data_IF_149850754799
#
_entry.id   IF_149850754799
#
_cell.length_a   1.000
_cell.length_b   1.000
_cell.length_c   1.000
_cell.angle_alpha   90.00
_cell.angle_beta   90.00
_cell.angle_gamma   90.00
#
_symmetry.space_group_name_H-M   'P 1'
#
loop_
_entity.id
_entity.type
_entity.pdbx_description
1 polymer ?
#
# COMPACT_ATOMS: atom_id res chain seq x y z
N UNK A 1 4.71 31.50 -1.46
CA UNK A 1 3.56 31.57 -2.10
C UNK A 1 2.39 30.76 -1.94
N UNK A 2 2.82 29.91 -3.04
CA UNK A 2 2.38 28.54 -3.42
C UNK A 2 1.99 27.66 -2.15
N UNK A 3 2.72 27.91 -1.42
CA UNK A 3 2.42 26.44 -0.37
C UNK A 3 2.00 26.85 0.43
N UNK A 4 1.60 28.48 0.91
CA UNK A 4 0.88 28.97 1.88
C UNK A 4 -0.65 28.91 1.50
N UNK A 5 -0.78 28.33 -0.32
CA UNK A 5 -2.15 28.75 -0.35
C UNK A 5 -2.02 26.79 -0.57
N UNK A 6 -1.72 26.14 -0.77
CA UNK A 6 -1.62 24.48 -0.67
C UNK A 6 -2.57 24.34 0.88
N UNK A 7 -1.54 24.80 1.85
CA UNK A 7 -1.66 24.55 3.02
C UNK A 7 -3.12 25.62 3.92
N UNK A 8 -3.86 26.61 3.48
CA UNK A 8 -4.93 26.60 3.52
C UNK A 8 -6.14 26.08 2.69
N UNK A 9 -5.88 24.85 1.36
CA UNK A 9 -6.77 24.56 1.16
C UNK A 9 -6.89 23.20 1.81
N UNK A 10 -5.84 23.01 2.12
CA UNK A 10 -5.99 21.31 3.01
C UNK A 10 -6.66 21.84 4.44
N UNK A 11 -6.63 22.84 5.16
CA UNK A 11 -7.24 23.42 6.57
C UNK A 11 -8.80 23.30 6.54
N UNK A 12 -9.26 23.84 4.91
CA UNK A 12 -10.48 24.22 4.55
C UNK A 12 -11.04 22.79 4.23
N UNK A 13 -10.52 21.77 3.30
CA UNK A 13 -10.94 21.09 3.07
C UNK A 13 -11.18 19.70 4.54
N UNK A 14 -10.25 20.16 5.86
CA UNK A 14 -10.77 19.40 6.64
C UNK A 14 -11.75 20.06 7.95
N UNK A 15 -11.50 21.09 7.85
CA UNK A 15 -12.76 21.95 8.57
C UNK A 15 -14.09 21.03 7.66
N UNK A 16 -14.24 21.31 6.52
CA UNK A 16 -15.32 20.91 5.78
C UNK A 16 -15.92 18.92 6.26
N UNK A 17 -15.13 18.66 6.39
CA UNK A 17 -15.50 17.01 6.68
C UNK A 17 -15.78 16.81 8.19
N UNK A 18 -15.07 17.69 9.45
CA UNK A 18 -15.50 17.62 10.62
C UNK A 18 -17.16 18.04 10.20
N UNK A 19 -17.49 18.76 9.66
CA UNK A 19 -18.54 19.50 9.75
C UNK A 19 -19.56 18.63 9.26
N UNK A 20 -19.38 17.82 7.87
CA UNK A 20 -20.00 16.85 7.60
C UNK A 20 -20.19 15.80 8.45
N UNK A 21 -19.71 15.23 9.49
CA UNK A 21 -19.40 14.23 10.36
C UNK A 21 -20.25 14.61 11.15
N UNK A 22 -20.22 15.71 12.01
CA UNK A 22 -21.43 16.07 12.86
C UNK A 22 -22.82 16.58 12.38
N UNK A 23 -23.12 16.60 10.89
CA UNK A 23 -24.47 16.48 10.55
C UNK A 23 -25.02 15.25 10.55
N UNK A 24 -23.94 13.85 10.37
CA UNK A 24 -24.74 13.00 10.85
C UNK A 24 -24.94 12.27 11.75
N UNK A 25 -24.41 12.70 13.02
CA UNK A 25 -24.45 12.45 14.29
C UNK A 25 -25.69 11.85 14.66
N UNK A 26 -26.22 10.99 15.30
CA UNK A 26 -27.57 10.62 15.46
C UNK A 26 -27.98 11.60 16.85
N UNK A 27 -27.45 11.95 17.31
CA UNK A 27 -28.02 12.93 18.57
C UNK A 27 -28.68 14.35 17.80
N UNK A 28 -27.98 15.11 16.53
CA UNK A 28 -28.53 15.99 16.30
C UNK A 28 -29.69 16.21 15.68
N UNK A 29 -29.94 14.63 14.55
CA UNK A 29 -31.34 13.85 14.58
C UNK A 29 -32.16 13.99 15.36
N UNK A 30 -31.97 13.54 16.48
CA UNK A 30 -33.20 12.82 18.07
C UNK A 30 -32.91 14.80 18.44
N UNK A 31 -32.07 15.40 18.49
CA UNK A 31 -32.46 16.59 18.98
C UNK A 31 -33.54 17.34 18.46
N UNK A 32 -33.56 17.52 16.65
CA UNK A 32 -34.37 18.20 15.91
C UNK A 32 -35.91 17.42 16.15
N UNK A 33 -36.03 16.56 15.95
CA UNK A 33 -37.09 15.35 16.32
C UNK A 33 -37.63 16.00 17.47
N UNK A 34 -36.96 15.80 18.58
CA UNK A 34 -37.73 16.42 19.61
C UNK A 34 -38.61 17.87 19.63
N UNK A 35 -37.30 18.57 18.99
CA UNK A 35 -37.86 20.12 18.77
C UNK A 35 -39.31 20.30 18.35
N UNK A 36 -38.91 19.34 17.13
CA UNK A 36 -40.54 19.17 16.19
C UNK A 36 -41.50 18.66 16.51
N UNK A 37 -41.50 17.40 17.62
CA UNK A 37 -42.67 17.24 18.03
C UNK A 37 -43.15 18.31 19.50
N UNK A 38 -42.30 18.97 20.06
CA UNK A 38 -42.47 20.08 21.25
C UNK A 38 -43.66 21.19 20.18
N UNK A 39 -42.93 21.57 19.02
CA UNK A 39 -43.59 23.01 18.36
C UNK A 39 -45.33 22.05 18.05
N UNK A 40 -45.14 21.17 17.32
CA UNK A 40 -46.47 20.02 16.82
C UNK A 40 -47.91 20.53 18.40
N UNK A 41 -46.71 19.54 19.53
CA UNK A 41 -47.64 19.64 20.64
C UNK A 41 -48.06 21.48 21.24
N UNK A 42 -46.89 22.21 21.29
CA UNK A 42 -47.32 24.05 21.42
C UNK A 42 -48.25 24.57 20.61
N UNK A 43 -48.22 23.94 19.50
CA UNK A 43 -48.75 24.89 18.53
C UNK A 43 -48.17 26.03 18.02
N UNK A 44 -47.04 26.24 18.38
CA UNK A 44 -46.31 27.43 18.55
C UNK A 44 -44.89 26.97 17.50
N UNK A 45 -44.61 28.23 16.56
CA UNK A 45 -42.94 28.09 15.94
C UNK A 45 -42.21 28.29 16.91
N UNK A 46 -42.47 28.85 17.91
CA UNK A 46 -41.46 29.22 19.08
C UNK A 46 -39.74 28.02 19.28
N UNK A 47 -40.48 26.79 19.67
CA UNK A 47 -39.61 25.77 19.69
C UNK A 47 -38.49 25.54 18.23
N UNK A 48 -39.13 25.86 17.01
CA UNK A 48 -38.51 25.54 15.89
C UNK A 48 -37.23 26.32 15.91
N UNK A 49 -37.30 28.15 16.26
CA UNK A 49 -36.84 28.93 16.29
C UNK A 49 -35.54 28.58 17.21
N UNK A 50 -35.71 28.18 18.58
CA UNK A 50 -34.78 27.67 19.59
C UNK A 50 -34.02 26.25 18.80
N UNK A 51 -34.48 25.49 17.83
CA UNK A 51 -33.64 24.27 17.75
C UNK A 51 -32.81 24.96 16.60
N UNK A 52 -33.04 25.99 15.72
CA UNK A 52 -32.58 26.42 14.62
C UNK A 52 -31.15 27.32 15.54
N UNK A 53 -31.05 27.99 16.45
CA UNK A 53 -30.00 28.52 17.32
C UNK A 53 -29.31 27.65 17.65
N UNK A 54 -29.71 26.44 18.67
CA UNK A 54 -29.29 25.58 18.96
C UNK A 54 -28.20 24.58 17.87
N UNK A 55 -28.79 24.23 16.74
CA UNK A 55 -27.87 24.16 15.57
C UNK A 55 -26.89 24.86 15.03
N UNK A 56 -27.51 25.99 14.59
CA UNK A 56 -26.20 26.78 14.69
C UNK A 56 -25.01 26.82 15.76
N UNK A 57 -25.21 27.04 17.16
CA UNK A 57 -24.08 26.89 18.36
C UNK A 57 -23.78 25.90 18.18
N UNK A 58 -24.31 24.48 17.81
CA UNK A 58 -23.45 22.95 17.60
C UNK A 58 -22.56 22.87 16.15
N UNK A 59 -22.67 23.40 15.27
CA UNK A 59 -22.15 23.88 14.10
C UNK A 59 -20.85 24.76 14.36
N UNK A 60 -21.08 25.30 15.07
CA UNK A 60 -19.98 26.28 15.57
C UNK A 60 -18.62 26.26 16.04
N UNK A 61 -19.66 25.31 17.52
CA UNK A 61 -18.83 25.15 18.57
C UNK A 61 -18.34 23.63 18.47
N UNK A 62 -19.16 22.42 17.81
CA UNK A 62 -19.18 21.32 18.22
C UNK A 62 -17.54 20.86 17.46
N UNK A 63 -17.70 21.03 15.81
CA UNK A 63 -16.15 20.84 15.07
C UNK A 63 -14.80 21.55 15.53
N UNK A 64 -14.92 22.15 16.37
CA UNK A 64 -13.70 22.86 16.90
C UNK A 64 -13.54 22.54 18.22
N UNK A 65 -14.04 21.42 19.00
CA UNK A 65 -13.56 20.85 20.46
C UNK A 65 -12.79 20.09 20.13
N UNK A 66 -11.63 20.12 20.71
CA UNK A 66 -10.42 19.08 20.93
C UNK A 66 -11.50 17.99 21.22
N UNK A 67 -11.49 17.39 21.92
CA UNK A 67 -12.30 16.26 21.84
C UNK A 67 -13.09 15.60 21.36
N UNK A 68 -13.96 16.37 20.58
CA UNK A 68 -14.67 15.64 19.60
C UNK A 68 -13.75 15.23 17.86
N UNK A 69 -12.54 16.67 17.68
CA UNK A 69 -11.60 15.98 16.90
C UNK A 69 -11.32 14.68 17.00
N UNK A 70 -10.17 14.48 18.39
CA UNK A 70 -9.82 13.36 18.73
C UNK A 70 -10.74 11.99 18.94
N UNK A 71 -11.77 12.11 18.60
CA UNK A 71 -13.29 11.17 18.79
C UNK A 71 -13.07 11.00 17.23
N UNK A 72 -13.16 11.55 16.57
CA UNK A 72 -13.45 11.31 14.87
C UNK A 72 -12.34 11.07 14.28
N UNK A 73 -11.34 11.43 14.56
CA UNK A 73 -9.66 10.89 14.31
C UNK A 73 -9.38 9.51 14.64
N UNK A 74 -10.05 9.04 15.81
CA UNK A 74 -10.00 7.39 16.63
C UNK A 74 -11.16 6.73 15.74
N UNK A 75 -12.17 7.38 15.23
CA UNK A 75 -13.21 6.22 14.39
C UNK A 75 -12.53 6.36 13.15
N UNK A 76 -12.12 6.93 12.45
CA UNK A 76 -11.27 7.11 11.21
C UNK A 76 -10.19 6.31 11.14
N UNK A 77 -9.21 6.17 12.04
CA UNK A 77 -8.25 5.59 12.18
C UNK A 77 -8.97 4.05 12.42
N UNK A 78 -9.75 3.86 13.30
CA UNK A 78 -10.20 2.32 13.79
C UNK A 78 -10.65 2.06 12.04
N UNK A 79 -11.90 2.66 11.25
CA UNK A 79 -12.48 2.34 10.00
C UNK A 79 -11.10 1.87 8.85
N UNK A 80 -10.43 2.83 8.89
CA UNK A 80 -9.24 2.72 8.10
C UNK A 80 -8.24 1.02 8.44
N UNK A 81 -8.13 0.77 9.39
CA UNK A 81 -7.82 0.18 10.16
C UNK A 81 -8.54 -1.52 9.84
N UNK A 82 -9.87 -1.16 9.91
CA UNK A 82 -10.35 -2.49 9.31
C UNK A 82 -10.98 -2.64 7.67
N UNK A 83 -10.55 -1.11 7.13
CA UNK A 83 -10.95 -1.60 5.52
C UNK A 83 -9.73 -2.17 5.24
N UNK A 84 -8.34 -1.39 6.01
CA UNK A 84 -7.23 -2.44 5.86
C UNK A 84 -7.10 -3.60 6.02
N UNK A 85 -7.73 -4.17 6.86
CA UNK A 85 -7.52 -5.91 7.37
C UNK A 85 -8.29 -6.24 6.56
N UNK A 86 -9.26 -5.71 5.88
CA UNK A 86 -10.23 -6.51 5.20
C UNK A 86 -9.94 -6.83 4.20
N UNK A 87 -8.91 -5.79 3.10
CA UNK A 87 -8.64 -5.52 1.51
C UNK A 87 -6.99 -6.65 1.85
N UNK A 88 -6.40 -6.67 3.10
CA UNK A 88 -4.97 -7.55 3.24
C UNK A 88 -5.58 -8.88 3.51
N UNK A 89 -6.75 -9.44 3.76
CA UNK A 89 -7.18 -10.58 4.31
C UNK A 89 -8.44 -11.28 2.72
N UNK A 90 -8.63 -10.42 1.74
CA UNK A 90 -8.66 -10.73 0.62
C UNK A 90 -7.34 -10.83 -0.62
N UNK A 91 -6.67 -10.16 -0.30
CA UNK A 91 -5.10 -10.19 -0.89
C UNK A 91 -4.17 -11.70 -0.40
N UNK A 92 -4.40 -12.10 0.74
CA UNK A 92 -3.84 -13.19 1.17
C UNK A 92 -4.83 -14.55 0.71
N UNK A 93 -5.98 -14.53 0.51
CA UNK A 93 -6.63 -15.60 -0.07
C UNK A 93 -6.66 -15.68 -1.78
N UNK A 94 -5.80 -14.64 -2.53
CA UNK A 94 -5.21 -15.11 -3.98
C UNK A 94 -4.05 -15.47 -3.88
N UNK A 95 -3.45 -15.92 -2.43
CA UNK A 95 -1.89 -16.34 -2.42
C UNK A 95 -2.24 -17.83 -2.61
N UNK A 96 -1.05 -18.58 -3.13
CA UNK A 96 -0.84 -19.95 -3.65
C UNK A 96 -0.54 -20.46 -2.17
N UNK A 97 -1.18 -21.58 -1.75
CA UNK A 97 -0.89 -22.26 -0.38
C UNK A 97 0.16 -22.45 -0.17
N UNK A 98 1.16 -22.24 0.04
CA UNK A 98 2.79 -22.38 0.11
C UNK A 98 2.74 -21.03 0.76
N UNK A 99 2.72 -19.76 0.07
CA UNK A 99 2.48 -18.51 0.01
C UNK A 99 1.94 -17.96 1.39
N UNK A 100 0.61 -18.87 1.44
CA UNK A 100 -0.54 -18.79 2.60
C UNK A 100 0.35 -19.03 3.98
N UNK A 101 1.17 -20.17 3.81
CA UNK A 101 1.72 -20.84 4.93
C UNK A 101 2.62 -20.17 5.46
N UNK A 102 3.50 -19.52 4.91
CA UNK A 102 4.82 -18.58 5.21
C UNK A 102 3.87 -17.53 5.81
N UNK A 103 2.76 -16.86 5.47
CA UNK A 103 2.59 -15.23 5.69
C UNK A 103 1.33 -15.79 7.44
N UNK A 104 0.84 -17.32 7.44
CA UNK A 104 0.87 -17.67 8.29
C UNK A 104 1.77 -18.31 9.59
N UNK A 105 2.79 -18.42 8.95
CA UNK A 105 3.73 -18.88 9.99
C UNK A 105 4.38 -17.48 10.44
N UNK A 106 4.62 -16.77 9.77
CA UNK A 106 5.14 -15.56 10.23
C UNK A 106 4.07 -14.57 11.26
N UNK A 107 3.18 -14.59 10.84
CA UNK A 107 2.21 -14.03 12.03
C UNK A 107 2.14 -14.92 13.13
N UNK A 108 2.00 -16.43 13.27
CA UNK A 108 2.21 -17.11 14.29
C UNK A 108 3.32 -16.91 15.21
N UNK A 109 4.65 -16.60 14.38
CA UNK A 109 5.86 -16.50 15.55
C UNK A 109 5.79 -15.28 16.20
N UNK A 110 5.38 -13.86 15.01
CA UNK A 110 4.64 -12.45 15.58
C UNK A 110 3.71 -12.58 17.23
N UNK A 111 2.84 -13.62 17.27
CA UNK A 111 2.18 -13.73 18.33
C UNK A 111 2.65 -14.27 18.93
N UNK A 112 3.56 -15.01 19.20
CA UNK A 112 4.35 -16.09 19.93
C UNK A 112 5.68 -15.07 20.76
N UNK A 113 6.21 -14.68 20.20
CA UNK A 113 7.08 -13.33 20.42
C UNK A 113 6.61 -12.71 21.35
N UNK A 114 5.52 -11.86 21.30
CA UNK A 114 4.33 -11.38 22.02
C UNK A 114 4.35 -12.06 23.06
N UNK A 115 3.69 -13.08 22.92
CA UNK A 115 3.20 -14.05 24.56
C UNK A 115 4.58 -14.28 25.05
N UNK A 116 5.62 -14.93 24.80
CA UNK A 116 6.45 -15.07 25.48
C UNK A 116 6.91 -13.91 25.99
N UNK A 117 7.10 -12.58 25.64
CA UNK A 117 7.61 -11.33 25.88
C UNK A 117 6.48 -10.97 27.59
N UNK A 118 5.29 -10.78 27.35
CA UNK A 118 4.83 -10.96 28.29
C UNK A 118 4.99 -12.03 29.56
N UNK A 119 5.19 -13.54 29.36
CA UNK A 119 5.42 -14.20 30.46
C UNK A 119 6.52 -13.96 30.81
N UNK A 120 7.43 -13.44 30.75
CA UNK A 120 9.09 -12.94 30.91
C UNK A 120 8.91 -11.47 31.36
N UNK A 121 8.23 -10.68 30.84
CA UNK A 121 8.10 -9.30 31.87
C UNK A 121 7.44 -9.46 33.02
N UNK A 122 5.97 -9.99 32.92
CA UNK A 122 4.98 -10.30 33.80
C UNK A 122 4.25 -8.79 33.57
N UNK A 123 4.88 -8.38 32.38
CA UNK A 123 3.96 -6.89 31.86
C UNK A 123 2.83 -7.13 30.61
N UNK A 124 1.75 -6.27 31.49
CA UNK A 124 0.78 -5.93 29.80
C UNK A 124 0.46 -4.70 29.15
N UNK A 125 1.93 -4.20 28.98
CA UNK A 125 2.43 -3.49 28.08
C UNK A 125 3.61 -3.93 26.83
N UNK A 126 3.20 -3.65 26.01
CA UNK A 126 4.06 -3.66 24.70
C UNK A 126 4.99 -2.67 24.55
N UNK A 127 6.34 -3.23 24.37
CA UNK A 127 7.03 -2.09 23.93
C UNK A 127 7.11 -1.45 22.67
N UNK A 128 7.27 0.06 22.11
CA UNK A 128 6.99 0.13 20.84
C UNK A 128 7.44 -0.46 19.94
N UNK A 129 8.73 -1.35 20.04
CA UNK A 129 9.35 -2.23 19.28
C UNK A 129 8.75 -3.53 18.91
N UNK A 130 7.75 -3.86 19.96
CA UNK A 130 7.09 -5.02 19.58
C UNK A 130 5.67 -4.88 19.21
N UNK A 131 5.20 -3.34 19.20
CA UNK A 131 4.43 -3.18 18.17
C UNK A 131 4.40 -2.60 16.55
N UNK A 132 5.49 -2.75 16.87
CA UNK A 132 5.81 -2.56 15.07
C UNK A 132 6.21 -3.84 14.51
N UNK A 133 6.23 -4.86 15.33
CA UNK A 133 6.39 -6.03 14.67
C UNK A 133 5.18 -6.36 13.71
N UNK A 134 3.43 -6.06 14.19
CA UNK A 134 2.85 -6.22 13.00
C UNK A 134 2.70 -5.19 11.85
N UNK A 135 3.47 -4.50 11.75
CA UNK A 135 3.99 -3.27 10.70
C UNK A 135 4.70 -4.08 9.90
N UNK A 136 5.64 -5.20 10.67
CA UNK A 136 6.68 -5.69 10.03
C UNK A 136 6.11 -7.35 9.20
N UNK A 137 4.96 -7.31 9.92
CA UNK A 137 4.40 -8.77 9.16
C UNK A 137 3.30 -8.04 8.08
N UNK A 138 3.02 -7.03 7.80
CA UNK A 138 2.28 -6.36 6.93
C UNK A 138 3.02 -5.74 5.56
N UNK A 139 4.24 -5.47 6.15
CA UNK A 139 5.03 -5.13 5.19
C UNK A 139 5.93 -6.41 4.50
N UNK A 140 5.80 -7.67 4.94
CA UNK A 140 5.91 -9.10 4.77
C UNK A 140 5.01 -9.62 3.36
N UNK A 141 3.65 -9.39 3.61
CA UNK A 141 2.76 -9.71 2.94
C UNK A 141 2.38 -8.68 1.81
N UNK A 142 2.84 -7.63 1.78
CA UNK A 142 2.84 -6.47 0.70
C UNK A 142 3.65 -6.65 -0.13
N UNK A 143 5.22 -7.05 0.16
CA UNK A 143 6.65 -7.26 -0.46
C UNK A 143 6.20 -8.52 -1.50
N UNK A 144 5.25 -9.52 -1.22
CA UNK A 144 5.08 -11.23 -1.27
C UNK A 144 4.48 -10.99 -2.44
N UNK A 145 3.21 -9.77 -2.24
CA UNK A 145 2.20 -9.69 -3.53
C UNK A 145 2.62 -9.28 -4.84
N UNK A 146 3.94 -7.74 -4.41
CA UNK A 146 5.10 -7.81 -5.40
C UNK A 146 5.55 -8.58 -5.94
N UNK A 147 6.93 -9.27 -4.97
CA UNK A 147 6.79 -10.37 -5.94
C UNK A 147 6.68 -11.26 -6.57
N UNK A 148 5.48 -11.57 -6.09
CA UNK A 148 4.60 -12.98 -6.79
C UNK A 148 3.80 -12.08 -8.27
N UNK A 149 3.43 -10.78 -8.24
CA UNK A 149 2.97 -10.25 -9.26
C UNK A 149 4.63 -9.89 -10.47
N UNK A 150 5.74 -9.43 -10.16
CA UNK A 150 6.57 -9.49 -10.60
C UNK A 150 7.51 -10.80 -11.34
N UNK A 151 7.51 -11.48 -10.85
CA UNK A 151 7.98 -12.91 -10.82
C UNK A 151 6.87 -13.86 -11.87
N UNK A 152 5.62 -13.45 -11.79
CA UNK A 152 4.76 -13.88 -13.02
C UNK A 152 5.00 -13.19 -14.30
N UNK A 153 5.08 -11.92 -14.04
CA UNK A 153 5.29 -10.71 -15.23
C UNK A 153 6.90 -11.14 -16.21
N UNK A 154 7.62 -11.41 -15.45
CA UNK A 154 9.03 -12.67 -15.79
C UNK A 154 8.69 -13.56 -16.40
N UNK A 155 8.11 -14.63 -15.81
CA UNK A 155 8.05 -15.63 -16.87
C UNK A 155 7.06 -15.78 -18.07
N UNK A 156 6.11 -14.50 -18.35
CA UNK A 156 5.17 -14.31 -19.34
C UNK A 156 5.93 -13.81 -20.71
N UNK A 157 7.41 -13.06 -20.22
CA UNK A 157 8.39 -12.53 -21.21
C UNK A 157 9.00 -13.72 -21.60
N UNK A 158 9.04 -14.24 -22.90
CA UNK A 158 10.14 -14.96 -23.40
C UNK A 158 11.79 -13.96 -23.71
N UNK A 159 12.33 -14.01 -23.00
CA UNK A 159 13.78 -13.00 -23.02
C UNK A 159 14.87 -13.94 -24.44
N UNK A 160 14.55 -15.13 -24.55
CA UNK A 160 14.81 -15.59 -25.74
C UNK A 160 14.67 -15.01 -27.07
N UNK A 161 13.17 -15.25 -26.94
CA UNK A 161 12.76 -14.75 -28.68
C UNK A 161 13.17 -12.88 -28.75
N UNK A 162 12.75 -12.13 -27.49
CA UNK A 162 13.49 -10.64 -27.82
C UNK A 162 14.68 -10.97 -28.22
N UNK A 163 15.68 -11.91 -27.72
CA UNK A 163 17.32 -11.85 -28.13
C UNK A 163 17.40 -11.99 -29.27
N UNK A 164 16.26 -13.56 -30.14
CA UNK A 164 16.69 -13.53 -31.46
C UNK A 164 15.97 -12.22 -32.20
N UNK A 165 15.11 -12.03 -31.88
CA UNK A 165 14.34 -10.22 -32.41
C UNK A 165 15.63 -9.20 -32.90
N UNK A 166 16.44 -9.42 -31.43
CA UNK A 166 17.43 -8.24 -31.67
C UNK A 166 17.94 -8.67 -32.73
N UNK A 167 18.63 -9.55 -33.01
CA UNK A 167 20.12 -10.34 -33.94
C UNK A 167 19.49 -10.13 -34.92
N UNK A 168 17.93 -10.05 -35.69
CA UNK A 168 17.61 -10.18 -37.24
C UNK A 168 17.20 -8.67 -37.26
N UNK A 169 16.81 -7.84 -36.28
CA UNK A 169 16.83 -6.33 -36.31
C UNK A 169 18.23 -5.99 -36.81
N UNK A 170 19.09 -6.11 -35.96
CA UNK A 170 20.62 -5.93 -36.04
C UNK A 170 21.07 -6.24 -37.42
N UNK A 171 20.88 -7.14 -38.16
CA UNK A 171 21.11 -7.96 -39.28
C UNK A 171 20.57 -7.31 -40.05
N UNK A 172 19.43 -6.82 -40.24
CA UNK A 172 18.04 -6.08 -40.95
C UNK A 172 19.27 -4.41 -41.43
N UNK A 173 18.66 -4.10 -40.59
CA UNK A 173 19.41 -2.62 -39.88
C UNK A 173 21.30 -2.55 -41.16
N UNK A 174 21.89 -3.64 -40.79
CA UNK A 174 23.23 -3.92 -41.67
C UNK A 174 23.10 -3.92 -43.15
N UNK A 175 22.28 -5.00 -43.54
CA UNK A 175 22.36 -5.33 -45.03
C UNK A 175 21.21 -4.36 -45.64
N UNK A 176 20.57 -3.32 -44.81
CA UNK A 176 19.16 -2.71 -45.65
C UNK A 176 19.98 -2.04 -46.96
N UNK A 177 19.55 -1.50 -47.63
CA UNK A 177 20.37 -0.86 -49.25
C UNK A 177 19.60 0.86 -49.04
N UNK A 178 18.46 0.53 -48.07
CA UNK A 178 17.81 2.02 -48.17
C UNK A 178 18.01 2.46 -47.19
N UNK A 179 18.30 3.85 -46.98
CA UNK A 179 18.51 4.59 -45.48
C UNK A 179 17.55 4.84 -45.09
N UNK A 180 15.86 5.35 -45.43
CA UNK A 180 14.81 5.38 -44.78
C UNK A 180 14.27 3.32 -44.06
N UNK A 181 14.66 2.23 -44.68
CA UNK A 181 14.41 0.99 -43.55
C UNK A 181 15.62 1.10 -43.04
N UNK A 182 17.08 1.96 -43.42
CA UNK A 182 17.81 1.32 -42.14
C UNK A 182 17.78 1.90 -41.14
N UNK A 183 16.95 3.14 -40.90
CA UNK A 183 17.13 3.71 -39.97
C UNK A 183 15.58 3.15 -38.81
N UNK A 184 14.66 2.88 -39.75
CA UNK A 184 13.46 1.93 -39.08
C UNK A 184 13.71 0.74 -38.45
N UNK A 185 14.92 0.29 -38.82
CA UNK A 185 15.71 -0.88 -38.41
C UNK A 185 16.74 -0.55 -37.34
N UNK A 186 16.88 0.47 -37.38
CA UNK A 186 17.75 1.08 -36.18
C UNK A 186 17.15 0.80 -34.81
N UNK A 187 15.81 1.97 -35.00
CA UNK A 187 15.03 2.15 -34.56
C UNK A 187 14.46 1.08 -33.77
N UNK A 188 14.31 -0.05 -34.30
CA UNK A 188 13.51 -1.43 -33.87
C UNK A 188 14.78 -1.99 -33.00
N UNK A 189 16.38 -2.06 -33.45
CA UNK A 189 17.25 -2.61 -32.69
C UNK A 189 17.17 -1.67 -30.89
N UNK A 190 16.90 -0.54 -30.90
CA UNK A 190 17.35 0.42 -29.92
C UNK A 190 16.07 -0.04 -29.26
N UNK A 191 14.89 -0.14 -29.51
CA UNK A 191 13.25 -0.66 -28.74
C UNK A 191 13.95 -1.54 -28.12
N UNK A 192 14.25 -2.87 -28.97
CA UNK A 192 14.37 -4.37 -28.32
C UNK A 192 16.04 -4.32 -27.59
N UNK A 193 16.71 -3.48 -27.45
CA UNK A 193 17.65 -2.86 -26.30
C UNK A 193 17.19 -2.63 -25.11
N UNK A 194 15.96 -1.74 -25.22
CA UNK A 194 15.78 -0.89 -24.16
C UNK A 194 14.87 -2.59 -23.23
N UNK A 195 14.22 -2.99 -24.15
CA UNK A 195 13.54 -3.88 -24.14
C UNK A 195 14.35 -5.04 -22.74
N UNK A 196 15.40 -5.41 -23.63
CA UNK A 196 15.93 -6.31 -22.81
C UNK A 196 16.74 -5.88 -21.51
N UNK A 197 16.84 -4.55 -21.47
CA UNK A 197 17.31 -3.56 -20.29
C UNK A 197 16.45 -3.72 -19.36
N UNK A 198 15.11 -3.02 -19.42
CA UNK A 198 14.05 -3.07 -18.69
C UNK A 198 14.17 -4.85 -17.83
N UNK A 199 13.86 -5.56 -18.78
CA UNK A 199 13.83 -7.17 -18.28
C UNK A 199 14.61 -7.46 -17.24
N UNK A 200 16.26 -7.24 -17.52
CA UNK A 200 17.44 -7.35 -16.48
C UNK A 200 16.88 -6.63 -15.38
N UNK A 201 16.84 -5.44 -15.22
CA UNK A 201 16.09 -4.71 -14.29
C UNK A 201 15.02 -5.22 -13.22
N UNK A 202 14.03 -5.56 -14.21
CA UNK A 202 12.83 -6.67 -13.14
C UNK A 202 13.23 -7.89 -12.71
N UNK A 203 14.46 -8.21 -13.31
CA UNK A 203 14.57 -9.56 -12.86
C UNK A 203 15.64 -8.99 -11.31
N UNK A 204 16.38 -7.97 -11.27
CA UNK A 204 17.25 -7.81 -9.99
C UNK A 204 16.38 -7.06 -9.27
N UNK A 205 15.12 -6.68 -9.63
CA UNK A 205 14.14 -6.07 -8.51
C UNK A 205 13.45 -7.47 -7.99
N UNK A 206 12.88 -8.73 -8.54
CA UNK A 206 12.72 -9.64 -7.92
C UNK A 206 14.03 -10.31 -6.94
N UNK A 207 14.96 -10.18 -7.42
CA UNK A 207 15.89 -11.03 -6.35
C UNK A 207 16.36 -9.84 -5.40
N UNK A 208 15.92 -8.76 -5.32
CA UNK A 208 16.04 -7.79 -4.46
C UNK A 208 14.90 -7.87 -2.74
N UNK A 209 13.31 -8.09 -3.81
CA UNK A 209 12.60 -8.72 -2.89
C UNK A 209 12.50 -9.52 -1.99
N UNK A 210 13.13 -10.34 -2.96
CA UNK A 210 13.13 -12.25 -2.21
C UNK A 210 14.15 -12.23 -1.21
N UNK A 211 15.22 -11.20 -1.59
CA UNK A 211 16.24 -11.13 -0.36
C UNK A 211 15.71 -10.55 0.98
N UNK A 212 14.58 -9.31 0.60
CA UNK A 212 14.02 -9.07 1.62
C UNK A 212 13.18 -9.32 2.52
N UNK A 213 12.44 -10.47 1.32
CA UNK A 213 11.15 -11.08 2.26
C UNK A 213 12.58 -12.38 3.45
N UNK A 214 13.34 -12.55 2.44
CA UNK A 214 14.20 -13.96 3.57
C UNK A 214 14.68 -13.01 5.01
N UNK A 215 15.29 -11.86 4.60
CA UNK A 215 15.72 -10.42 5.83
C UNK A 215 14.05 -10.76 6.85
N UNK A 216 13.25 -10.65 6.33
CA UNK A 216 11.95 -9.84 7.49
C UNK A 216 11.74 -11.79 8.53
N UNK A 217 11.75 -12.82 7.50
CA UNK A 217 11.47 -14.24 7.67
C UNK A 217 13.00 -14.00 9.12
N UNK A 218 14.20 -14.15 8.88
CA UNK A 218 15.27 -14.19 9.73
C UNK A 218 15.55 -13.41 10.76
N UNK A 219 14.67 -12.14 10.57
CA UNK A 219 14.58 -11.38 11.77
C UNK A 219 13.59 -11.76 12.65
N UNK A 220 12.66 -12.47 11.81
CA UNK A 220 11.42 -12.78 13.01
C UNK A 220 11.93 -14.27 13.83
N UNK A 221 12.93 -15.04 12.89
CA UNK A 221 13.24 -16.04 13.66
C UNK A 221 14.42 -15.51 14.78
N UNK A 222 15.38 -15.03 14.66
CA UNK A 222 16.23 -13.97 15.71
C UNK A 222 15.84 -13.52 16.70
N UNK A 223 14.32 -12.89 16.72
CA UNK A 223 13.73 -12.43 17.86
C UNK A 223 13.21 -13.44 18.77
N UNK A 224 12.57 -14.19 18.15
CA UNK A 224 12.12 -15.67 18.37
C UNK A 224 12.71 -16.81 19.72
N UNK A 225 14.14 -16.18 18.89
CA UNK A 225 15.38 -17.31 20.06
C UNK A 225 15.83 -16.13 21.21
N UNK A 226 16.51 -14.78 20.32
CA UNK A 226 16.72 -13.96 21.54
C UNK A 226 15.45 -13.79 22.97
N UNK A 227 13.81 -13.81 22.57
CA UNK A 227 13.15 -13.56 23.83
C UNK A 227 13.48 -14.87 24.52
N UNK A 228 13.76 -15.95 24.09
CA UNK A 228 13.82 -16.72 25.16
C UNK A 228 15.24 -17.07 25.66
N UNK A 229 15.71 -16.35 25.38
CA UNK A 229 17.23 -16.35 26.03
C UNK A 229 17.62 -15.52 26.61
N UNK A 230 16.93 -14.63 26.44
CA UNK A 230 17.14 -12.69 27.00
C UNK A 230 17.28 -13.11 28.78
N UNK A 231 18.19 -12.74 29.36
CA UNK A 231 18.20 -12.51 31.07
C UNK A 231 17.53 -11.06 31.50
N UNK A 232 17.54 -10.32 30.72
CA UNK A 232 16.90 -9.16 31.07
C UNK A 232 15.30 -8.63 29.92
N UNK A 233 14.38 -7.97 30.40
CA UNK A 233 13.85 -6.78 29.75
C UNK A 233 14.66 -5.53 28.37
N UNK A 234 15.32 -5.17 28.87
CA UNK A 234 16.12 -3.81 28.75
C UNK A 234 16.33 -4.32 27.36
N UNK A 235 17.13 -5.54 27.18
CA UNK A 235 18.37 -5.93 26.21
C UNK A 235 17.59 -5.99 24.94
N UNK A 236 15.84 -6.02 24.94
CA UNK A 236 14.99 -6.15 23.94
C UNK A 236 15.00 -4.74 23.39
N UNK A 237 15.51 -3.67 24.25
CA UNK A 237 15.31 -2.29 23.34
C UNK A 237 16.01 -2.27 22.50
N UNK A 238 17.62 -2.99 22.58
CA UNK A 238 19.01 -2.77 21.74
C UNK A 238 18.97 -3.85 20.48
N UNK A 239 18.03 -4.32 20.45
CA UNK A 239 17.37 -5.01 18.97
C UNK A 239 17.49 -3.98 17.83
N UNK A 240 18.01 -4.60 16.86
CA UNK A 240 18.20 -3.42 15.68
C UNK A 240 17.05 -3.45 14.83
N UNK A 241 15.88 -3.00 15.28
CA UNK A 241 14.47 -2.82 14.58
C UNK A 241 14.29 -1.96 13.40
N UNK A 242 15.57 -1.05 13.53
CA UNK A 242 15.61 0.60 12.93
C UNK A 242 16.36 -0.23 11.56
N UNK A 243 17.46 -0.88 11.64
CA UNK A 243 17.93 -1.04 10.39
C UNK A 243 17.14 -2.22 9.21
N UNK A 244 16.05 -3.09 9.85
CA UNK A 244 15.16 -3.70 8.80
C UNK A 244 14.15 -2.64 8.47
N UNK A 245 13.97 -1.73 9.20
CA UNK A 245 12.67 -0.78 8.43
C UNK A 245 13.36 -0.16 7.51
N UNK A 246 14.76 0.53 7.64
CA UNK A 246 15.59 1.47 6.83
C UNK A 246 15.52 0.75 5.55
N UNK A 247 16.05 -0.44 5.75
CA UNK A 247 16.48 -1.70 4.42
C UNK A 247 14.95 -2.20 3.34
N UNK A 248 13.88 -2.11 4.49
CA UNK A 248 12.17 -2.24 4.02
C UNK A 248 12.04 -0.95 2.74
N UNK A 249 12.51 -0.21 3.90
CA UNK A 249 12.07 1.49 2.94
C UNK A 249 13.09 1.47 1.88
N UNK A 250 13.71 1.69 1.81
CA UNK A 250 15.05 1.36 0.96
C UNK A 250 14.24 0.62 -0.53
N UNK A 251 14.10 -0.54 -0.25
CA UNK A 251 13.64 -1.61 -1.01
C UNK A 251 11.96 -1.49 -1.22
N UNK A 252 11.05 -0.53 -0.78
CA UNK A 252 9.99 0.22 -1.30
C UNK A 252 10.28 1.32 -2.38
N UNK A 253 11.41 2.08 -1.89
CA UNK A 253 11.47 3.18 -2.77
C UNK A 253 12.30 2.59 -4.35
N UNK A 254 13.26 1.79 -4.36
CA UNK A 254 13.59 1.14 -5.32
C UNK A 254 12.49 0.60 -6.06
N UNK A 255 11.61 -0.20 -5.52
CA UNK A 255 10.63 -0.73 -6.28
C UNK A 255 9.38 0.39 -6.90
N UNK A 256 9.26 1.47 -6.26
CA UNK A 256 8.80 2.42 -6.71
C UNK A 256 9.28 3.37 -8.27
N UNK A 257 10.86 3.72 -7.78
CA UNK A 257 11.66 3.89 -9.15
C UNK A 257 11.60 2.83 -9.82
N UNK A 258 11.01 1.74 -10.20
CA UNK A 258 11.25 0.47 -11.24
C UNK A 258 9.86 0.20 -11.53
N UNK A 259 8.68 1.10 -11.02
CA UNK A 259 7.58 0.81 -11.24
C UNK A 259 6.92 1.75 -12.98
N UNK A 260 7.44 2.79 -13.26
CA UNK A 260 7.91 3.47 -14.19
C UNK A 260 7.71 2.28 -15.39
N UNK A 261 9.53 1.47 -15.17
CA UNK A 261 9.70 0.72 -16.17
C UNK A 261 8.94 -0.36 -16.55
N UNK A 262 8.12 -0.95 -15.61
CA UNK A 262 7.10 -1.86 -15.61
C UNK A 262 5.68 -1.37 -16.57
N UNK A 263 5.06 0.02 -16.13
CA UNK A 263 4.48 0.57 -17.07
C UNK A 263 4.62 0.33 -18.46
N UNK A 264 5.63 0.64 -18.76
CA UNK A 264 6.21 0.87 -20.25
C UNK A 264 6.34 -0.78 -21.14
N UNK A 265 6.75 -1.36 -20.45
CA UNK A 265 6.25 -3.24 -20.72
C UNK A 265 5.21 -3.87 -20.81
N UNK A 266 4.57 -3.16 -20.39
CA UNK A 266 2.97 -3.76 -19.84
C UNK A 266 2.43 -3.11 -21.20
N UNK A 267 2.50 -1.99 -21.39
CA UNK A 267 1.70 -1.01 -22.92
C UNK A 267 2.21 -1.58 -24.11
N UNK A 268 3.52 -2.21 -23.91
CA UNK A 268 3.90 -2.23 -25.02
C UNK A 268 3.54 -3.95 -25.42
N UNK A 269 3.68 -4.77 -24.50
CA UNK A 269 3.12 -6.13 -24.40
C UNK A 269 1.40 -5.63 -25.05
N UNK A 270 0.90 -4.92 -24.70
CA UNK A 270 -0.59 -5.16 -25.07
C UNK A 270 -0.76 -4.69 -26.24
N UNK A 271 0.10 -4.11 -27.03
CA UNK A 271 0.37 -3.36 -28.22
C UNK A 271 0.99 -4.12 -29.18
N UNK A 272 1.55 -5.17 -28.92
CA UNK A 272 2.45 -6.47 -29.55
C UNK A 272 1.29 -7.67 -29.85
N UNK A 273 0.53 -8.06 -28.44
CA UNK A 273 -0.55 -8.97 -28.73
C UNK A 273 -1.61 -8.25 -29.51
N UNK A 274 -1.91 -7.43 -29.44
CA UNK A 274 -3.23 -6.60 -30.84
C UNK A 274 -2.51 -7.13 -32.05
N UNK A 275 -1.14 -6.75 -32.44
CA UNK A 275 -0.58 -7.26 -33.93
C UNK A 275 -0.74 -8.84 -34.18
N UNK A 276 -0.59 -9.60 -32.89
CA UNK A 276 -1.04 -11.19 -33.66
C UNK A 276 -2.32 -11.56 -34.08
N UNK A 277 -3.18 -10.68 -33.71
CA UNK A 277 -4.38 -11.38 -33.55
C UNK A 277 -5.13 -10.49 -35.47
N UNK A 278 -4.08 -9.83 -36.01
CA UNK A 278 -4.62 -9.76 -37.20
C UNK A 278 -4.84 -10.80 -37.91
N UNK A 279 -6.01 -11.15 -38.49
CA UNK A 279 -5.71 -12.47 -39.47
C UNK A 279 -5.67 -12.06 -40.93
N UNK A 280 -4.46 -13.08 -40.89
CA UNK A 280 -3.76 -13.00 -42.11
C UNK A 280 -4.55 -12.94 -43.38
N UNK A 281 -5.29 -11.58 -43.94
CA UNK A 281 -5.78 -11.21 -45.51
C UNK A 281 -5.67 -11.80 -46.09
N UNK A 282 -6.47 -12.94 -46.24
CA UNK A 282 -6.03 -13.72 -47.91
C UNK A 282 -4.70 -13.06 -49.02
N UNK A 283 -4.26 -13.84 -49.31
CA UNK A 283 -3.84 -14.29 -50.73
C UNK A 283 -4.30 -15.31 -51.21
#
# INVERSE_FOLDING_TARGET
>A
MADIAKYQQGISKFNSSYAKEAIKEPVNFWGLAGFAVAAAYTQSWIPLLIALIFEIAYFLIVPNLPAYRQLINRREKTRLRELNKATRDKLIKTFTPREREAVEYLKWQKDKIQENYFRFTGSRELPNNLTSLHQRWEDFVDLLDVYRRRKQHLKSINRQAVHNQLSQAFRAAETSPDEKTRRVQQTNVEILKRRLASFDELERSVKLVEGQLQSIENFFGYLNDEIVTMSTPEKFSLLDFEQLSDSIAMTKQMLDQTADAMGALDAHNRQMGNYELLPEANR
#
